data_IF_133495487021
#
_entry.id   IF_133495487021
#
_cell.length_a   1.000
_cell.length_b   1.000
_cell.length_c   1.000
_cell.angle_alpha   90.00
_cell.angle_beta   90.00
_cell.angle_gamma   90.00
#
_symmetry.space_group_name_H-M   'P 1'
#
loop_
_entity.id
_entity.type
_entity.pdbx_description
1 polymer ?
#
# COMPACT_ATOMS: atom_id res chain seq x y z
N UNK A 1 -3.66 8.16 -8.59
CA UNK A 1 -2.81 8.62 -7.19
C UNK A 1 -2.35 9.47 -8.34
N UNK A 2 -1.61 11.07 -8.16
CA UNK A 2 -0.60 12.01 -9.47
C UNK A 2 0.45 11.39 -9.55
N UNK A 3 0.21 10.00 -10.17
CA UNK A 3 1.72 9.27 -10.66
C UNK A 3 2.53 9.74 -11.57
N UNK A 4 3.54 10.14 -12.17
CA UNK A 4 3.84 11.26 -13.14
C UNK A 4 3.92 9.97 -13.90
N UNK A 5 3.38 9.52 -14.66
CA UNK A 5 4.17 8.17 -15.49
C UNK A 5 4.40 8.88 -16.59
N UNK A 6 4.06 9.58 -17.17
CA UNK A 6 4.63 10.31 -18.56
C UNK A 6 6.09 10.87 -18.20
N UNK A 7 6.66 11.37 -17.16
CA UNK A 7 7.95 11.57 -16.71
C UNK A 7 8.53 10.38 -16.14
N UNK A 8 8.10 9.64 -15.86
CA UNK A 8 8.90 8.44 -15.36
C UNK A 8 9.32 7.30 -16.74
N UNK A 9 8.36 7.39 -17.54
CA UNK A 9 8.55 6.77 -19.10
C UNK A 9 9.78 7.54 -19.70
N UNK A 10 9.81 9.04 -19.39
CA UNK A 10 10.92 9.48 -20.09
C UNK A 10 12.59 9.55 -19.34
N UNK A 11 12.37 8.51 -18.58
CA UNK A 11 13.84 8.87 -17.83
C UNK A 11 14.26 7.29 -18.77
N UNK A 12 15.75 7.62 -18.20
CA UNK A 12 16.77 6.34 -18.66
C UNK A 12 16.46 5.10 -18.14
N UNK A 13 16.10 4.45 -19.20
CA UNK A 13 16.03 2.69 -18.81
C UNK A 13 16.90 2.03 -17.84
N UNK A 14 17.99 2.68 -17.43
CA UNK A 14 19.08 1.81 -16.89
C UNK A 14 18.83 2.48 -15.30
N UNK A 15 18.08 3.48 -15.38
CA UNK A 15 18.08 4.17 -13.78
C UNK A 15 17.33 3.57 -12.78
N UNK A 16 18.14 3.33 -12.09
CA UNK A 16 17.35 2.57 -11.26
C UNK A 16 16.88 3.75 -10.05
N UNK A 17 15.09 3.57 -9.83
CA UNK A 17 14.45 4.29 -9.27
C UNK A 17 14.26 3.50 -7.84
N UNK A 18 13.99 4.28 -6.52
CA UNK A 18 13.40 3.55 -5.58
C UNK A 18 11.98 4.33 -5.08
N UNK A 19 11.07 3.34 -4.64
CA UNK A 19 9.95 3.60 -3.73
C UNK A 19 10.00 3.51 -2.77
N UNK A 20 9.71 4.30 -1.54
CA UNK A 20 9.31 3.80 -0.26
C UNK A 20 7.72 4.06 0.20
N UNK A 21 6.99 3.23 0.54
CA UNK A 21 6.09 3.36 1.33
C UNK A 21 6.03 3.35 2.48
N UNK A 22 5.62 4.38 3.08
CA UNK A 22 5.04 4.07 5.36
C UNK A 22 3.95 4.48 5.18
N UNK A 23 3.21 3.20 5.66
CA UNK A 23 1.65 3.33 6.32
C UNK A 23 2.27 3.26 7.69
N UNK A 24 1.28 4.26 8.24
CA UNK A 24 1.27 4.70 9.78
C UNK A 24 -0.35 4.78 10.06
N UNK A 25 0.04 3.88 11.22
CA UNK A 25 -1.99 4.34 12.00
C UNK A 25 -1.91 3.83 13.33
N UNK A 26 -2.91 4.36 13.93
CA UNK A 26 -2.72 3.98 15.82
C UNK A 26 -3.46 2.84 16.12
N UNK A 27 -3.13 2.18 17.30
CA UNK A 27 -3.33 0.85 17.21
C UNK A 27 -4.28 1.16 18.87
N UNK A 28 -5.73 1.22 18.28
CA UNK A 28 -7.14 1.28 19.52
C UNK A 28 -7.04 0.08 21.00
N UNK A 29 -6.75 0.58 21.68
CA UNK A 29 -6.28 -0.86 22.52
C UNK A 29 -7.96 -1.28 22.80
N UNK A 30 -7.51 -2.23 23.30
CA UNK A 30 -8.89 -3.57 24.01
C UNK A 30 -9.20 -3.86 25.25
N UNK A 31 -10.57 -2.91 24.93
CA UNK A 31 -11.11 -2.63 26.66
C UNK A 31 -11.69 -3.84 27.31
N UNK A 32 -11.66 -5.00 26.26
CA UNK A 32 -12.25 -6.28 27.11
C UNK A 32 -11.09 -7.12 27.62
N UNK A 33 -11.47 -7.97 28.94
CA UNK A 33 -11.08 -8.63 30.02
C UNK A 33 -10.00 -10.43 29.26
N UNK A 34 -8.93 -10.62 29.89
CA UNK A 34 -8.26 -11.58 29.30
C UNK A 34 -9.30 -12.62 29.37
N UNK A 35 -9.94 -12.96 28.48
CA UNK A 35 -10.58 -14.39 28.06
C UNK A 35 -10.89 -14.08 26.61
N UNK A 36 -10.78 -15.53 26.13
CA UNK A 36 -10.99 -16.47 24.71
C UNK A 36 -9.69 -16.31 23.85
N UNK A 37 -9.08 -17.29 24.01
CA UNK A 37 -8.65 -18.67 23.41
C UNK A 37 -7.83 -18.78 22.14
N UNK A 38 -7.27 -17.76 21.51
CA UNK A 38 -6.60 -17.68 20.47
C UNK A 38 -5.01 -17.31 21.15
N UNK A 39 -3.88 -17.89 20.78
CA UNK A 39 -2.53 -17.40 21.14
C UNK A 39 -1.86 -16.33 20.78
N UNK A 40 -2.85 -15.81 20.36
CA UNK A 40 -2.12 -14.47 19.20
C UNK A 40 -3.20 -13.40 18.89
N UNK A 41 -4.18 -12.91 19.81
CA UNK A 41 -5.26 -11.66 19.84
C UNK A 41 -4.81 -10.63 20.33
N UNK A 42 -3.99 -9.47 19.94
CA UNK A 42 -4.44 -8.40 19.15
C UNK A 42 -4.07 -7.46 18.46
N UNK A 43 -4.11 -7.83 17.25
CA UNK A 43 -4.11 -6.57 15.98
C UNK A 43 -5.36 -5.79 15.75
N UNK A 44 -4.78 -4.49 16.25
CA UNK A 44 -6.33 -3.63 16.55
C UNK A 44 -7.16 -3.48 15.12
N UNK A 45 -6.45 -2.50 14.10
CA UNK A 45 -7.14 -2.84 12.52
C UNK A 45 -6.45 -3.40 11.85
N UNK A 46 -5.07 -4.00 12.22
CA UNK A 46 -4.09 -4.86 11.46
C UNK A 46 -4.02 -4.16 10.16
N UNK A 47 -3.97 -2.89 9.79
CA UNK A 47 -3.96 -2.02 8.22
C UNK A 47 -2.44 -2.77 7.32
N UNK A 48 -2.59 -3.33 6.45
CA UNK A 48 -1.46 -3.27 5.60
C UNK A 48 -1.81 -2.53 4.40
N UNK A 49 -0.33 -2.46 3.43
CA UNK A 49 -0.22 -1.92 2.18
C UNK A 49 -0.18 -2.84 1.49
N UNK A 50 -0.38 -2.40 -0.33
CA UNK A 50 -0.21 -3.33 -1.53
C UNK A 50 0.06 -2.49 -2.59
N UNK A 51 0.86 -2.46 -3.34
CA UNK A 51 0.60 -1.63 -4.68
C UNK A 51 0.68 -2.94 -5.73
N UNK A 52 0.21 -2.26 -6.37
CA UNK A 52 -0.16 -3.01 -8.24
C UNK A 52 1.52 -3.42 -8.55
N UNK A 53 1.47 -5.10 -9.21
CA UNK A 53 2.82 -5.37 -9.74
C UNK A 53 3.13 -4.53 -10.69
N UNK A 54 4.55 -4.39 -11.55
CA UNK A 54 4.56 -4.47 -13.05
C UNK A 54 3.77 -5.83 -13.66
N UNK A 55 3.00 -5.49 -14.53
CA UNK A 55 2.24 -6.29 -15.68
C UNK A 55 1.47 -6.90 -14.56
N UNK A 56 0.78 -6.52 -14.15
CA UNK A 56 -0.83 -6.88 -13.05
C UNK A 56 -1.56 -6.21 -13.55
N UNK A 57 -3.00 -6.82 -14.08
CA UNK A 57 -4.36 -6.31 -14.21
C UNK A 57 -4.90 -5.56 -12.85
N UNK A 58 -5.31 -4.78 -13.08
CA UNK A 58 -6.10 -3.87 -11.98
C UNK A 58 -7.20 -4.56 -11.44
N UNK A 59 -7.64 -5.79 -12.10
CA UNK A 59 -8.91 -6.48 -11.65
C UNK A 59 -8.20 -7.83 -11.25
N UNK A 60 -6.84 -8.60 -11.25
CA UNK A 60 -6.49 -9.37 -10.70
C UNK A 60 -5.96 -8.90 -9.49
N UNK A 61 -5.24 -7.15 -9.01
CA UNK A 61 -5.10 -6.65 -8.46
C UNK A 61 -6.00 -6.43 -7.00
N UNK A 62 -7.08 -6.27 -7.70
CA UNK A 62 -8.31 -6.04 -6.72
C UNK A 62 -8.69 -7.59 -6.20
N UNK A 63 -8.77 -8.44 -6.92
CA UNK A 63 -9.30 -10.23 -6.81
C UNK A 63 -7.51 -10.52 -5.91
N UNK A 64 -6.17 -9.69 -6.06
CA UNK A 64 -5.55 -10.05 -4.47
C UNK A 64 -5.79 -10.22 -3.63
N UNK A 65 -6.28 -8.35 -3.21
CA UNK A 65 -6.54 -7.59 -1.85
C UNK A 65 -7.37 -8.51 -1.19
N UNK A 66 -8.71 -8.62 -2.15
CA UNK A 66 -9.65 -9.48 -1.50
C UNK A 66 -9.38 -11.01 -1.47
N UNK A 67 -8.87 -11.76 -2.43
CA UNK A 67 -8.89 -13.12 -2.09
C UNK A 67 -7.73 -13.57 -0.63
N UNK A 68 -7.30 -12.80 -0.88
CA UNK A 68 -6.26 -12.23 1.01
C UNK A 68 -7.31 -12.60 1.75
N UNK A 69 -8.67 -12.56 1.58
CA UNK A 69 -9.41 -12.76 2.16
C UNK A 69 -10.82 -13.92 2.46
N UNK A 70 -11.09 -14.27 0.89
CA UNK A 70 -11.41 -15.19 0.98
C UNK A 70 -11.92 -15.61 -1.06
N UNK A 71 -10.92 -16.82 -1.61
CA UNK A 71 -11.83 -17.90 -2.41
C UNK A 71 -10.57 -18.61 -3.04
N UNK A 72 -11.51 -19.99 -3.81
CA UNK A 72 -11.19 -21.05 -4.03
C UNK A 72 -10.36 -21.20 -5.05
N UNK A 73 -10.93 -20.44 -6.33
CA UNK A 73 -10.42 -20.17 -7.60
C UNK A 73 -9.44 -19.11 -7.78
N UNK A 74 -8.87 -18.59 -6.87
CA UNK A 74 -7.94 -17.85 -7.36
C UNK A 74 -6.35 -18.26 -7.53
N UNK A 75 -5.98 -18.08 -8.87
CA UNK A 75 -4.15 -18.57 -9.20
C UNK A 75 -3.56 -18.07 -8.74
N UNK A 76 -3.20 -16.83 -7.71
CA UNK A 76 -2.27 -16.02 -7.31
C UNK A 76 -2.57 -14.70 -8.48
N UNK A 77 -1.29 -13.46 -7.92
CA UNK A 77 -0.98 -12.44 -7.98
C UNK A 77 -0.22 -12.53 -9.47
N UNK A 78 -0.82 -11.92 -10.27
CA UNK A 78 0.00 -11.65 -11.72
C UNK A 78 1.57 -10.77 -11.48
N UNK A 79 1.71 -10.76 -12.55
CA UNK A 79 3.34 -9.72 -12.54
C UNK A 79 4.56 -9.81 -11.38
N UNK A 80 5.26 -8.80 -11.78
CA UNK A 80 6.53 -9.14 -10.76
C UNK A 80 6.50 -8.64 -9.18
N UNK A 81 7.54 -9.56 -8.24
CA UNK A 81 6.65 -9.05 -6.75
C UNK A 81 7.91 -8.88 -6.24
N UNK A 82 9.39 -8.86 -6.75
CA UNK A 82 10.23 -8.44 -6.74
C UNK A 82 10.65 -6.96 -6.78
N UNK A 83 12.05 -6.83 -5.38
CA UNK A 83 12.56 -5.10 -5.55
C UNK A 83 12.52 -4.57 -4.62
N UNK A 84 11.09 -5.26 -3.62
CA UNK A 84 11.25 -4.79 -2.21
C UNK A 84 12.04 -5.09 -1.49
N UNK A 85 12.62 -4.50 -0.54
CA UNK A 85 13.73 -4.36 0.48
C UNK A 85 13.45 -5.62 1.86
N UNK A 86 12.59 -5.28 2.39
CA UNK A 86 11.79 -6.14 3.54
C UNK A 86 10.48 -7.24 3.25
N UNK A 87 9.48 -6.51 2.34
CA UNK A 87 9.34 -7.88 1.76
C UNK A 87 7.67 -7.66 2.12
N UNK A 88 6.43 -8.66 2.03
CA UNK A 88 5.28 -8.70 2.74
C UNK A 88 5.01 -8.91 4.00
N UNK A 89 6.06 -9.79 4.58
CA UNK A 89 6.12 -10.61 5.77
C UNK A 89 7.19 -9.66 6.43
N UNK A 90 8.19 -9.03 6.64
CA UNK A 90 9.47 -8.09 7.16
C UNK A 90 8.51 -7.36 7.36
N UNK A 91 7.68 -6.33 6.55
CA UNK A 91 7.19 -4.74 6.56
C UNK A 91 6.03 -5.19 7.50
N UNK A 92 5.71 -5.83 8.16
CA UNK A 92 3.79 -5.54 8.25
C UNK A 92 4.16 -5.42 10.21
N UNK A 93 5.32 -5.58 11.09
CA UNK A 93 5.43 -5.61 12.31
C UNK A 93 5.01 -4.50 12.57
N UNK A 94 4.46 -4.41 13.88
CA UNK A 94 3.89 -3.39 14.56
C UNK A 94 2.64 -2.33 13.82
N UNK A 95 2.61 -0.91 14.06
CA UNK A 95 1.45 0.08 13.30
C UNK A 95 2.40 1.07 12.34
N UNK A 96 3.39 0.85 12.35
CA UNK A 96 4.16 2.03 11.52
C UNK A 96 5.09 0.95 9.87
N UNK A 97 4.11 0.58 9.46
CA UNK A 97 4.81 -0.43 7.97
C UNK A 97 5.79 0.64 6.95
N UNK A 98 7.03 -0.13 6.55
CA UNK A 98 7.57 1.02 5.90
C UNK A 98 8.46 0.56 5.36
N UNK A 99 8.50 0.16 3.72
CA UNK A 99 9.74 -0.85 2.82
C UNK A 99 9.79 0.16 1.43
N UNK A 100 10.78 -0.15 0.99
CA UNK A 100 11.48 0.18 -0.18
C UNK A 100 11.70 -0.61 -0.74
N UNK A 101 10.78 -0.12 -2.11
CA UNK A 101 10.93 -0.83 -3.33
C UNK A 101 12.11 -0.37 -4.53
N UNK A 102 13.27 -0.86 -4.67
CA UNK A 102 13.66 -0.50 -6.23
C UNK A 102 13.87 -1.61 -7.54
N UNK A 103 13.76 -0.86 -8.65
CA UNK A 103 13.82 -1.03 -9.63
C UNK A 103 13.38 0.04 -10.95
N UNK A 104 13.25 -0.34 -12.35
CA UNK A 104 13.26 0.64 -13.76
C UNK A 104 12.30 1.37 -13.52
N UNK A 105 12.32 2.62 -14.02
CA UNK A 105 11.38 3.43 -14.19
C UNK A 105 9.93 3.20 -14.78
N UNK A 106 10.23 2.37 -15.52
CA UNK A 106 9.08 1.41 -16.09
C UNK A 106 8.36 1.17 -15.54
N UNK A 107 9.12 0.11 -14.73
CA UNK A 107 8.00 -1.27 -13.65
C UNK A 107 7.20 0.05 -12.29
N UNK A 108 8.12 1.32 -12.30
CA UNK A 108 7.77 2.22 -11.43
C UNK A 108 6.31 2.80 -12.24
N UNK A 109 6.15 3.05 -12.99
CA UNK A 109 5.21 3.53 -14.05
C UNK A 109 3.80 2.40 -14.24
N UNK A 110 4.39 1.36 -14.34
CA UNK A 110 2.98 0.56 -14.12
C UNK A 110 3.13 0.30 -12.75
N UNK A 111 3.01 0.53 -11.60
CA UNK A 111 2.71 0.08 -10.00
C UNK A 111 2.34 1.82 -9.85
N UNK A 112 1.09 2.30 -10.41
CA UNK A 112 0.17 3.65 -9.94
C UNK A 112 -0.68 3.51 -9.17
N UNK A 113 -0.97 1.92 -8.28
CA UNK A 113 -2.18 1.17 -8.08
C UNK A 113 -1.72 1.11 -6.44
N UNK A 114 -2.26 1.92 -5.35
CA UNK A 114 -1.90 1.36 -3.88
C UNK A 114 -3.39 0.90 -3.46
N UNK A 115 -3.28 -0.18 -2.25
CA UNK A 115 -4.52 -0.67 -1.86
C UNK A 115 -4.08 0.00 0.01
N UNK A 116 -4.83 0.07 0.49
CA UNK A 116 -5.07 -0.01 2.05
C UNK A 116 -6.07 -0.84 2.62
N UNK A 117 -5.55 -1.84 3.48
CA UNK A 117 -6.94 -3.00 4.00
C UNK A 117 -6.49 -3.41 5.15
N UNK A 118 -7.49 -3.66 5.87
CA UNK A 118 -7.64 -4.14 7.10
C UNK A 118 -7.31 -5.86 6.74
N UNK A 119 -6.32 -6.77 7.56
CA UNK A 119 -6.32 -7.94 7.74
C UNK A 119 -6.90 -9.00 8.59
N UNK A 120 -7.55 -7.72 9.35
CA UNK A 120 -8.38 -9.01 10.62
C UNK A 120 -7.77 -8.59 11.98
N UNK A 121 -8.42 -9.09 12.87
CA UNK A 121 -8.02 -8.70 14.40
C UNK A 121 -9.25 -8.81 15.21
N UNK A 122 -9.38 -8.20 16.31
CA UNK A 122 -10.26 -7.86 17.62
C UNK A 122 -12.02 -6.95 16.59
N UNK A 123 -11.18 -5.94 16.01
CA UNK A 123 -12.38 -4.73 14.90
C UNK A 123 -13.02 -5.73 14.47
N UNK A 124 -12.34 -7.02 13.43
CA UNK A 124 -13.23 -7.83 12.42
C UNK A 124 -14.01 -8.97 13.48
N UNK A 125 -13.55 -9.11 14.66
CA UNK A 125 -14.14 -10.46 15.15
C UNK A 125 -15.27 -9.29 16.32
N UNK A 126 -15.44 -8.24 16.76
CA UNK A 126 -15.83 -7.73 17.96
C UNK A 126 -17.40 -7.03 17.24
N UNK A 127 -18.12 -8.31 16.54
CA UNK A 127 -19.41 -8.12 16.14
C UNK A 127 -20.39 -7.78 16.86
N UNK A 128 -20.51 -7.66 18.03
CA UNK A 128 -21.20 -7.04 19.57
C UNK A 128 -21.08 -5.48 18.75
N UNK A 129 -20.33 -4.96 18.87
CA UNK A 129 -19.84 -3.45 18.75
C UNK A 129 -19.83 -2.83 17.16
N UNK A 130 -20.14 -3.96 15.90
CA UNK A 130 -20.16 -3.13 14.68
C UNK A 130 -19.23 -2.12 14.39
N UNK A 131 -17.97 -2.76 15.33
CA UNK A 131 -16.94 -2.16 14.65
C UNK A 131 -16.08 -1.49 13.59
N UNK A 132 -16.49 -2.85 12.37
CA UNK A 132 -16.23 -3.00 11.07
C UNK A 132 -16.84 -1.60 10.34
N UNK A 133 -18.08 -0.88 10.67
CA UNK A 133 -18.26 0.17 10.00
C UNK A 133 -17.68 1.52 10.69
N UNK A 134 -16.89 1.53 11.37
CA UNK A 134 -16.08 2.96 12.14
C UNK A 134 -15.14 2.97 11.18
N UNK A 135 -15.02 4.36 11.29
CA UNK A 135 -13.91 4.69 9.89
C UNK A 135 -11.78 4.98 10.82
N UNK A 136 -11.39 4.56 10.29
CA UNK A 136 -9.98 4.44 10.79
C UNK A 136 -8.93 5.29 10.25
N UNK A 137 -8.62 6.30 11.06
CA UNK A 137 -7.60 7.08 10.85
C UNK A 137 -6.34 6.21 10.70
N UNK A 138 -5.34 6.74 9.25
CA UNK A 138 -4.11 6.31 8.80
C UNK A 138 -3.51 7.01 7.43
N UNK A 139 -2.16 7.66 8.20
CA UNK A 139 -1.17 7.91 7.00
C UNK A 139 -0.44 7.16 6.09
N UNK A 140 -0.70 7.46 4.88
CA UNK A 140 0.06 7.06 3.96
C UNK A 140 1.51 8.23 3.33
N UNK A 141 2.52 7.78 3.54
CA UNK A 141 3.45 8.86 2.60
C UNK A 141 4.03 7.86 1.94
N UNK A 142 4.10 8.54 0.44
CA UNK A 142 5.04 7.59 -0.46
C UNK A 142 5.65 8.53 -1.20
N UNK A 143 6.87 8.15 -1.16
CA UNK A 143 8.37 8.78 -1.45
C UNK A 143 8.69 8.40 -2.90
N UNK A 144 9.41 9.25 -3.26
CA UNK A 144 10.19 8.56 -5.10
C UNK A 144 11.41 8.82 -4.87
N UNK A 145 12.73 8.51 -4.88
CA UNK A 145 14.02 8.74 -4.67
C UNK A 145 14.62 8.35 -6.26
N UNK A 146 14.62 9.42 -7.01
CA UNK A 146 15.89 9.10 -8.62
C UNK A 146 17.43 9.93 -8.38
N UNK A 147 18.45 8.76 -8.44
CA UNK A 147 19.50 9.23 -8.56
C UNK A 147 19.87 10.45 -9.55
N UNK A 148 19.71 10.58 -10.41
CA UNK A 148 19.61 11.43 -11.24
C UNK A 148 19.52 13.33 -10.59
N UNK A 149 19.59 14.02 -10.46
CA UNK A 149 19.43 15.53 -9.98
C UNK A 149 18.79 16.29 -11.04
N UNK A 150 19.24 16.10 -12.25
CA UNK A 150 18.29 16.76 -13.52
C UNK A 150 16.99 16.56 -13.54
N UNK A 151 16.17 15.69 -12.85
CA UNK A 151 14.99 15.23 -13.52
C UNK A 151 13.75 15.68 -12.09
N UNK A 152 13.46 16.37 -12.99
CA UNK A 152 12.17 17.31 -12.20
C UNK A 152 10.44 16.77 -11.98
N UNK A 153 10.67 15.67 -11.22
CA UNK A 153 9.41 14.88 -10.97
C UNK A 153 8.55 16.10 -9.70
N UNK A 154 8.89 16.52 -9.10
CA UNK A 154 7.99 17.17 -8.01
C UNK A 154 7.61 18.40 -8.39
N UNK A 155 7.85 19.19 -9.52
CA UNK A 155 7.26 20.12 -10.07
C UNK A 155 5.69 19.47 -10.79
N UNK A 156 6.10 18.34 -11.32
CA UNK A 156 5.07 17.34 -12.43
C UNK A 156 4.39 16.69 -11.47
N UNK A 157 4.61 16.49 -10.24
CA UNK A 157 3.31 15.85 -9.46
C UNK A 157 3.06 16.89 -8.76
N UNK A 158 3.34 17.95 -8.24
CA UNK A 158 2.54 19.23 -7.59
C UNK A 158 1.68 19.94 -8.45
N UNK A 159 1.91 20.17 -10.11
CA UNK A 159 0.76 20.62 -10.98
C UNK A 159 0.30 19.59 -11.44
N UNK A 160 0.22 18.15 -10.27
CA UNK A 160 -0.78 17.21 -11.10
C UNK A 160 -2.01 17.28 -9.29
N UNK A 161 -0.87 17.99 -8.47
CA UNK A 161 -2.10 17.74 -7.42
C UNK A 161 -2.46 18.74 -7.55
N UNK A 162 -2.31 19.98 -7.60
CA UNK A 162 -3.14 21.41 -7.42
C UNK A 162 -4.06 21.10 -8.71
N UNK A 163 -3.88 20.91 -9.92
CA UNK A 163 -4.82 20.33 -10.54
C UNK A 163 -6.38 19.46 -10.26
N UNK A 164 -6.07 18.50 -9.19
CA UNK A 164 -6.99 17.49 -8.57
C UNK A 164 -7.75 18.27 -7.57
N UNK A 165 -7.32 18.73 -7.01
CA UNK A 165 -7.88 20.11 -5.62
C UNK A 165 -8.62 21.02 -6.42
N UNK A 166 -8.25 21.69 -7.33
CA UNK A 166 -9.25 22.23 -8.21
C UNK A 166 -10.65 22.02 -8.67
N UNK A 167 -10.50 20.72 -8.75
CA UNK A 167 -12.20 19.83 -9.01
C UNK A 167 -12.73 19.96 -7.97
N UNK A 168 -12.26 20.12 -7.14
CA UNK A 168 -13.53 20.17 -5.91
C UNK A 168 -14.43 21.52 -5.97
N UNK A 169 -15.41 21.56 -6.53
CA UNK A 169 -16.73 22.63 -6.78
C UNK A 169 -17.84 21.52 -6.40
#
# INVERSE_FOLDING_TARGET
MPWPIEALQDLPAELNIKLRITLSYFIEPNPGRRGYRQRYSYQSHGLKFEVIRPGQSLDNFRSYVNGIASSDDYDGPEGNADGWFFGTQLRTRGSIHSDTWTGTAADLAEMHTIAVYPVGGWWKYSTAQNRWQNSVRFSLLVSIDVADENVDIYSIVQAKINTVIAIEV
#
